data_IF_561406292398
#
_entry.id   IF_561406292398
#
_cell.length_a   1.000
_cell.length_b   1.000
_cell.length_c   1.000
_cell.angle_alpha   90.00
_cell.angle_beta   90.00
_cell.angle_gamma   90.00
#
_symmetry.space_group_name_H-M   'P 1'
#
loop_
_entity.id
_entity.type
_entity.pdbx_description
1 polymer ?
#
# COMPACT_ATOMS: atom_id res chain seq x y z
N UNK A 1 61.79 -9.02 4.51
CA UNK A 1 60.51 -8.17 3.67
C UNK A 1 59.73 -8.94 2.88
N UNK A 2 58.29 -9.77 2.90
CA UNK A 2 57.56 -10.35 2.47
C UNK A 2 56.61 -9.08 1.47
N UNK A 3 56.63 -9.21 0.07
CA UNK A 3 56.26 -8.33 -0.22
C UNK A 3 54.43 -9.00 -0.73
N UNK A 4 53.51 -8.26 0.04
CA UNK A 4 51.97 -8.22 -0.27
C UNK A 4 51.68 -7.94 -1.15
N UNK A 5 51.27 -8.79 -2.22
CA UNK A 5 50.85 -8.74 -3.94
C UNK A 5 49.04 -8.28 -3.38
N UNK A 6 48.48 -6.88 -3.93
CA UNK A 6 47.14 -6.69 -3.42
C UNK A 6 46.32 -7.47 -4.96
N UNK A 7 45.66 -8.18 -3.70
CA UNK A 7 44.42 -8.93 -4.67
C UNK A 7 43.54 -7.95 -5.37
N UNK A 8 43.54 -8.12 -6.92
CA UNK A 8 42.20 -7.51 -7.85
C UNK A 8 41.31 -7.58 -7.54
N UNK A 9 40.81 -6.64 -7.55
CA UNK A 9 38.99 -6.43 -7.18
C UNK A 9 38.21 -7.38 -8.39
N UNK A 10 37.25 -7.74 -8.48
CA UNK A 10 37.06 -7.80 -10.09
C UNK A 10 35.71 -7.06 -10.59
N UNK A 11 35.52 -6.68 -11.67
CA UNK A 11 34.58 -5.65 -11.89
C UNK A 11 33.66 -6.17 -12.48
N UNK A 12 32.17 -5.35 -11.85
CA UNK A 12 30.39 -6.03 -12.20
C UNK A 12 30.62 -6.59 -13.57
N UNK A 13 31.51 -6.62 -14.57
CA UNK A 13 31.23 -7.32 -15.71
C UNK A 13 31.84 -8.57 -15.78
N UNK A 14 32.64 -9.15 -14.78
CA UNK A 14 33.03 -10.29 -14.94
C UNK A 14 32.52 -11.40 -14.14
N UNK A 15 31.61 -10.29 -13.16
CA UNK A 15 30.63 -11.16 -11.98
C UNK A 15 29.45 -12.43 -13.34
N UNK A 16 29.14 -11.25 -14.59
CA UNK A 16 27.88 -12.39 -15.36
C UNK A 16 28.83 -13.11 -16.00
N UNK A 17 29.29 -13.25 -16.44
CA UNK A 17 30.39 -14.90 -17.37
C UNK A 17 30.77 -15.61 -17.48
N UNK A 18 30.86 -16.26 -15.26
CA UNK A 18 30.52 -17.36 -14.97
C UNK A 18 29.18 -18.47 -15.27
N UNK A 19 28.46 -17.74 -15.68
CA UNK A 19 26.88 -18.49 -15.95
C UNK A 19 26.82 -19.29 -17.03
N UNK A 20 27.92 -19.00 -18.04
CA UNK A 20 27.19 -19.21 -19.61
C UNK A 20 28.57 -20.82 -19.93
N UNK A 21 29.21 -21.32 -19.32
CA UNK A 21 29.83 -22.21 -19.22
C UNK A 21 30.08 -23.89 -18.71
N UNK A 22 28.25 -24.36 -19.00
CA UNK A 22 28.59 -25.94 -18.70
C UNK A 22 27.06 -26.47 -19.90
N UNK A 23 27.53 -27.02 -20.88
CA UNK A 23 26.52 -27.08 -22.13
C UNK A 23 27.06 -28.30 -22.02
N UNK A 24 26.28 -29.93 -21.98
CA UNK A 24 27.02 -31.24 -21.98
C UNK A 24 26.73 -32.07 -21.26
N UNK A 25 25.49 -33.19 -21.18
CA UNK A 25 25.33 -35.03 -21.19
C UNK A 25 23.94 -34.63 -20.42
N UNK A 26 22.86 -35.00 -20.96
CA UNK A 26 22.31 -36.09 -20.38
C UNK A 26 21.46 -36.93 -19.45
N UNK A 27 21.04 -36.28 -18.30
CA UNK A 27 20.37 -37.17 -17.78
C UNK A 27 18.55 -37.02 -17.06
N UNK A 28 17.76 -38.16 -17.46
CA UNK A 28 16.49 -37.93 -16.64
C UNK A 28 16.48 -37.71 -15.75
N UNK A 29 16.02 -36.52 -14.59
CA UNK A 29 15.45 -36.55 -13.12
C UNK A 29 14.53 -35.36 -12.74
N UNK A 30 13.43 -35.73 -12.43
CA UNK A 30 12.22 -35.24 -11.47
C UNK A 30 13.22 -33.88 -11.60
N UNK A 31 12.13 -32.60 -12.17
CA UNK A 31 12.37 -31.26 -11.20
C UNK A 31 11.26 -31.16 -10.07
N UNK A 32 12.08 -31.53 -8.82
CA UNK A 32 11.69 -30.88 -7.61
C UNK A 32 11.82 -29.42 -7.87
N UNK A 33 10.74 -29.16 -8.14
CA UNK A 33 11.48 -27.29 -7.97
C UNK A 33 11.19 -26.55 -6.53
N UNK A 34 11.81 -26.12 -5.99
CA UNK A 34 12.43 -25.54 -4.85
C UNK A 34 12.37 -23.87 -5.61
N UNK A 35 10.64 -23.49 -5.99
CA UNK A 35 10.36 -22.14 -6.12
C UNK A 35 10.00 -21.27 -4.53
N UNK A 36 11.31 -21.01 -3.72
CA UNK A 36 10.80 -20.70 -2.96
C UNK A 36 10.81 -18.96 -3.03
N UNK A 37 9.75 -18.44 -3.79
CA UNK A 37 9.68 -17.14 -4.29
C UNK A 37 9.59 -16.28 -3.04
N UNK A 38 10.43 -15.93 -2.24
CA UNK A 38 9.71 -14.98 -1.50
C UNK A 38 10.25 -13.39 -1.73
N UNK A 39 9.00 -13.13 -2.66
CA UNK A 39 8.61 -11.78 -2.86
C UNK A 39 8.22 -11.17 -1.80
N UNK A 40 8.93 -10.21 -1.14
CA UNK A 40 8.86 -9.03 0.00
C UNK A 40 8.32 -8.31 -1.13
N UNK A 41 7.67 -8.02 -2.08
CA UNK A 41 7.16 -6.98 -3.18
C UNK A 41 5.43 -7.20 -2.45
N UNK A 42 5.36 -6.03 -2.77
CA UNK A 42 3.13 -5.03 -2.37
C UNK A 42 2.31 -6.62 -2.93
N UNK A 43 1.73 -6.93 -1.87
CA UNK A 43 0.72 -7.83 -1.91
C UNK A 43 -0.02 -7.72 -3.82
N UNK A 44 0.36 -8.65 -4.14
CA UNK A 44 0.27 -8.59 -5.88
C UNK A 44 -1.16 -8.42 -6.29
N UNK A 45 -2.01 -8.55 -5.05
CA UNK A 45 -3.67 -8.27 -5.45
C UNK A 45 -3.97 -6.95 -4.98
N UNK A 46 -3.34 -6.10 -4.46
CA UNK A 46 -3.73 -4.82 -4.08
C UNK A 46 -4.67 -4.15 -5.30
N UNK A 47 -5.66 -3.66 -5.21
CA UNK A 47 -6.28 -3.00 -5.94
C UNK A 47 -5.87 -1.39 -5.25
N UNK A 48 -5.22 -0.73 -6.93
CA UNK A 48 -5.37 0.95 -6.46
C UNK A 48 -7.16 1.38 -5.96
N UNK A 49 -6.97 2.07 -4.72
CA UNK A 49 -8.15 3.03 -4.05
C UNK A 49 -8.65 4.17 -5.48
N UNK A 50 -10.20 4.05 -5.79
CA UNK A 50 -10.30 5.34 -6.65
C UNK A 50 -10.02 6.58 -5.50
N UNK A 51 -9.99 7.99 -6.64
CA UNK A 51 -9.51 8.77 -6.16
C UNK A 51 -10.91 9.75 -6.11
N UNK A 52 -11.13 10.41 -4.92
CA UNK A 52 -12.10 11.39 -4.84
C UNK A 52 -12.01 12.83 -4.71
N UNK A 53 -12.85 13.80 -5.18
CA UNK A 53 -12.64 15.32 -5.17
C UNK A 53 -12.80 15.60 -4.01
N UNK A 54 -12.28 16.60 -3.25
CA UNK A 54 -12.49 16.97 -1.46
C UNK A 54 -12.64 18.63 -1.60
N UNK A 55 -13.06 19.76 -1.06
CA UNK A 55 -13.09 20.79 -1.01
C UNK A 55 -12.41 21.08 0.81
N UNK A 56 -11.42 21.94 0.69
CA UNK A 56 -10.95 22.33 2.35
C UNK A 56 -11.58 23.55 2.52
N UNK A 57 -12.35 24.40 3.53
CA UNK A 57 -12.09 25.01 4.06
C UNK A 57 -11.25 25.72 5.77
N UNK A 58 -10.57 26.01 5.86
CA UNK A 58 -9.36 25.88 7.31
C UNK A 58 -9.66 24.44 7.30
N UNK A 59 -9.64 24.09 8.26
CA UNK A 59 -9.04 22.66 8.52
C UNK A 59 -10.47 21.49 8.37
N UNK A 60 -12.00 22.25 7.92
CA UNK A 60 -13.09 21.10 7.57
C UNK A 60 -12.56 20.89 5.98
N UNK A 61 -12.42 19.28 5.54
CA UNK A 61 -12.76 18.67 4.40
C UNK A 61 -14.05 18.62 4.32
N UNK A 62 -14.41 18.20 2.81
CA UNK A 62 -15.77 18.30 2.39
C UNK A 62 -15.77 16.93 1.62
N UNK A 63 -16.32 15.99 1.44
CA UNK A 63 -16.52 15.42 0.07
C UNK A 63 -17.73 15.19 -0.33
N UNK A 64 -17.61 14.95 -1.91
CA UNK A 64 -19.35 14.53 -2.38
C UNK A 64 -19.14 13.04 -2.24
N UNK A 65 -20.18 12.42 -1.50
CA UNK A 65 -20.69 10.81 -1.13
C UNK A 65 -21.91 10.71 -1.68
N UNK A 66 -22.73 11.46 -3.03
CA UNK A 66 -24.17 11.42 -3.29
C UNK A 66 -24.19 10.44 -4.36
N UNK A 67 -25.57 10.78 -5.21
CA UNK A 67 -25.35 9.25 -6.56
C UNK A 67 -24.63 10.34 -7.40
N UNK A 68 -23.83 9.23 -8.18
CA UNK A 68 -22.79 9.68 -9.14
C UNK A 68 -21.46 9.67 -8.76
N UNK A 69 -21.41 9.64 -7.22
CA UNK A 69 -19.81 9.52 -6.94
C UNK A 69 -19.15 8.15 -6.44
N UNK A 70 -18.26 8.01 -6.09
CA UNK A 70 -17.44 6.81 -5.86
C UNK A 70 -17.87 6.13 -4.34
N UNK A 71 -18.14 7.23 -3.62
CA UNK A 71 -18.89 6.99 -2.12
C UNK A 71 -20.14 7.14 -1.93
N UNK A 72 -21.04 6.91 -3.04
CA UNK A 72 -22.79 6.79 -2.80
C UNK A 72 -23.12 5.27 -2.35
N UNK A 73 -22.42 4.15 -2.73
CA UNK A 73 -22.43 3.09 -1.79
C UNK A 73 -22.36 2.55 -0.76
N UNK A 74 -22.79 2.18 0.53
CA UNK A 74 -21.96 1.77 1.21
C UNK A 74 -21.30 0.33 1.26
N UNK A 75 -20.39 0.53 1.87
CA UNK A 75 -19.01 -0.35 1.68
C UNK A 75 -17.78 0.14 0.52
N UNK A 76 -18.29 1.50 -0.08
CA UNK A 76 -17.59 2.07 -1.08
C UNK A 76 -16.19 2.43 -0.41
N UNK A 77 -14.82 2.70 -0.66
CA UNK A 77 -13.54 2.97 -0.24
C UNK A 77 -13.06 4.16 -1.57
N UNK A 78 -12.16 5.16 -0.90
CA UNK A 78 -11.32 6.00 -1.98
C UNK A 78 -10.43 6.32 -0.66
N UNK A 79 -9.73 7.20 -1.97
CA UNK A 79 -8.61 8.09 -1.17
C UNK A 79 -9.06 9.78 -1.59
N UNK A 80 -9.15 10.79 -0.55
CA UNK A 80 -9.21 12.10 -0.86
C UNK A 80 -7.81 12.54 -0.64
N UNK A 81 -7.55 12.98 -1.96
CA UNK A 81 -5.95 13.77 -1.96
C UNK A 81 -6.57 15.37 -1.33
N UNK A 82 -5.93 15.92 -0.69
CA UNK A 82 -5.90 17.61 -0.33
C UNK A 82 -5.11 18.44 -0.04
N UNK A 83 -5.02 19.81 0.03
CA UNK A 83 -4.01 20.54 0.15
C UNK A 83 -3.32 20.20 1.85
N UNK A 84 -4.22 19.89 2.55
CA UNK A 84 -3.74 19.52 4.18
C UNK A 84 -3.42 17.58 4.42
N UNK A 85 -3.57 17.20 3.62
CA UNK A 85 -3.33 15.45 3.64
C UNK A 85 -4.23 14.90 2.77
N UNK A 86 -3.73 13.42 2.89
CA UNK A 86 -4.33 12.52 1.62
C UNK A 86 -5.49 11.70 3.01
N UNK A 87 -6.48 10.93 2.64
CA UNK A 87 -7.58 10.46 3.65
C UNK A 87 -8.20 9.07 2.72
N UNK A 88 -7.73 8.07 3.63
CA UNK A 88 -8.81 6.94 3.57
C UNK A 88 -10.50 7.11 3.99
N UNK A 89 -11.28 7.02 2.87
CA UNK A 89 -12.91 7.42 2.82
C UNK A 89 -13.19 5.60 2.68
N UNK A 90 -14.05 5.56 3.67
CA UNK A 90 -15.19 4.14 3.24
C UNK A 90 -16.62 4.66 3.78
N UNK A 91 -17.23 4.47 3.27
CA UNK A 91 -19.09 5.04 3.47
C UNK A 91 -19.23 3.60 4.01
N UNK A 92 -19.73 4.07 5.38
CA UNK A 92 -19.94 2.46 6.25
C UNK A 92 -21.35 2.21 6.32
N UNK A 93 -22.62 3.22 6.05
CA UNK A 93 -23.87 2.98 5.55
C UNK A 93 -24.42 4.46 5.27
N UNK A 94 -25.97 4.12 4.88
CA UNK A 94 -25.91 5.79 4.03
C UNK A 94 -25.55 6.98 5.09
N UNK A 95 -25.66 7.01 6.31
CA UNK A 95 -25.42 8.06 7.82
C UNK A 95 -23.99 7.88 7.98
N UNK A 96 -23.08 7.25 7.94
CA UNK A 96 -22.03 6.71 8.48
C UNK A 96 -20.57 6.95 7.63
N UNK A 97 -20.02 7.03 7.39
CA UNK A 97 -18.45 7.27 7.23
C UNK A 97 -17.34 7.41 8.23
N UNK A 98 -16.19 6.24 7.68
CA UNK A 98 -15.19 6.65 8.53
C UNK A 98 -13.96 6.84 7.50
N UNK A 99 -13.21 7.64 7.93
CA UNK A 99 -12.14 8.46 7.72
C UNK A 99 -10.80 8.44 8.29
N UNK A 100 -9.94 8.39 7.82
CA UNK A 100 -8.28 8.01 7.85
C UNK A 100 -7.36 8.16 7.72
N UNK A 101 -6.07 8.77 8.49
CA UNK A 101 -5.16 9.21 7.50
C UNK A 101 -5.15 7.99 6.48
N UNK A 102 -4.02 8.83 5.09
CA UNK A 102 -4.01 7.80 4.40
C UNK A 102 -2.22 7.76 4.45
N UNK A 103 -1.42 8.25 5.77
CA UNK A 103 -0.41 7.48 6.01
C UNK A 103 -0.03 6.34 7.40
N UNK A 104 0.62 5.23 6.30
CA UNK A 104 0.93 4.26 7.04
C UNK A 104 2.10 4.76 8.17
N UNK A 105 1.39 4.44 9.62
CA UNK A 105 2.12 4.05 10.73
C UNK A 105 3.84 3.70 10.91
N UNK A 106 4.40 2.70 9.73
CA UNK A 106 5.43 2.03 9.79
C UNK A 106 6.47 3.19 9.29
N UNK A 107 6.13 3.88 8.39
CA UNK A 107 7.19 4.77 7.46
C UNK A 107 6.62 5.90 6.97
N UNK A 108 5.49 6.37 7.26
CA UNK A 108 5.00 7.43 6.34
C UNK A 108 4.34 7.36 4.80
N UNK A 109 5.01 5.96 3.99
CA UNK A 109 4.29 5.86 2.88
C UNK A 109 2.88 6.29 3.02
N UNK A 110 2.18 6.76 1.99
CA UNK A 110 0.58 6.88 1.42
C UNK A 110 0.40 5.63 1.15
N UNK A 111 -1.08 5.17 2.03
CA UNK A 111 -1.58 4.21 1.71
C UNK A 111 -2.98 4.79 0.50
N UNK A 112 -2.55 3.95 -0.74
CA UNK A 112 -4.08 4.03 -1.93
C UNK A 112 -4.16 2.38 -2.35
N UNK A 113 -3.69 1.49 -1.36
CA UNK A 113 -4.46 0.08 -2.18
C UNK A 113 -5.07 -0.30 -1.15
N UNK A 114 -6.05 -1.36 -1.84
CA UNK A 114 -6.93 -2.11 -1.28
C UNK A 114 -6.91 -3.69 -1.17
N UNK A 115 -7.07 -4.80 -0.67
CA UNK A 115 -7.44 -6.07 -1.00
C UNK A 115 -8.63 -6.64 -0.10
N UNK A 116 -9.86 -7.33 -0.74
CA UNK A 116 -10.91 -7.17 -0.14
C UNK A 116 -11.52 -6.04 0.90
N UNK A 117 -11.81 -6.18 1.94
CA UNK A 117 -12.20 -5.28 3.09
C UNK A 117 -11.30 -4.39 3.97
N UNK A 118 -9.58 -4.49 3.50
CA UNK A 118 -8.28 -4.21 3.60
C UNK A 118 -7.54 -3.20 3.29
N UNK A 119 -7.07 -1.93 3.93
CA UNK A 119 -6.10 -1.15 3.16
C UNK A 119 -5.15 -1.60 3.13
N UNK A 120 -4.41 -1.63 1.98
CA UNK A 120 -2.83 -2.13 1.75
C UNK A 120 -1.41 -0.79 1.99
N UNK A 121 -0.27 -0.75 2.49
CA UNK A 121 0.16 0.12 2.14
C UNK A 121 1.12 -0.69 1.30
N UNK A 122 1.34 0.03 -0.06
CA UNK A 122 2.58 -0.35 -0.98
C UNK A 122 3.85 -0.61 -0.34
N UNK A 123 4.12 0.48 0.02
CA UNK A 123 6.11 0.02 0.52
C UNK A 123 6.23 -1.13 1.00
N UNK A 124 5.40 -1.49 2.49
CA UNK A 124 6.12 -2.81 3.06
C UNK A 124 4.93 -3.75 3.10
N UNK A 125 3.59 -3.73 2.66
CA UNK A 125 2.75 -4.62 2.99
C UNK A 125 2.09 -4.42 4.12
N UNK A 126 2.22 -3.84 4.86
CA UNK A 126 1.05 -3.45 6.06
C UNK A 126 -0.27 -3.40 5.65
N UNK A 127 -0.91 -3.97 6.23
CA UNK A 127 -2.66 -3.82 6.49
C UNK A 127 -3.28 -3.34 7.19
N UNK A 128 -4.58 -2.82 7.05
CA UNK A 128 -5.52 -2.13 8.03
C UNK A 128 -6.62 -2.92 7.57
N UNK A 129 -7.63 -2.94 8.78
CA UNK A 129 -8.82 -2.65 8.46
C UNK A 129 -9.70 -1.32 7.97
N UNK A 130 -10.96 -1.69 8.15
CA UNK A 130 -11.59 -0.08 7.34
C UNK A 130 -11.87 1.36 8.33
N UNK A 131 -11.78 0.46 9.48
CA UNK A 131 -12.04 1.21 10.85
C UNK A 131 -10.06 1.94 11.60
N UNK A 132 -9.30 1.20 10.66
CA UNK A 132 -7.49 1.20 10.78
C UNK A 132 -6.54 0.85 11.70
N UNK A 133 -7.37 -0.22 12.27
CA UNK A 133 -6.63 -1.01 13.29
C UNK A 133 -5.67 -1.61 12.14
N UNK A 134 -4.48 -2.02 12.59
CA UNK A 134 -3.55 -2.98 12.21
C UNK A 134 -4.18 -4.76 11.96
N UNK A 135 -4.31 -4.99 10.71
CA UNK A 135 -4.20 -6.34 10.38
C UNK A 135 -3.38 -7.22 10.17
N UNK A 136 -1.98 -6.98 9.16
CA UNK A 136 -0.87 -7.13 9.33
C UNK A 136 0.45 -6.10 9.12
N UNK A 137 1.47 -6.45 9.93
CA UNK A 137 3.07 -5.70 9.64
C UNK A 137 3.43 -5.44 8.55
N UNK A 138 4.60 -4.81 8.87
CA UNK A 138 5.42 -4.24 10.00
C UNK A 138 4.95 -2.94 11.02
N UNK A 139 3.61 -2.45 10.21
CA UNK A 139 3.26 -1.16 10.84
C UNK A 139 2.42 -2.07 11.89
N UNK A 140 2.90 -0.89 13.52
CA UNK A 140 2.56 -1.75 15.08
C UNK A 140 1.15 -1.13 15.63
N UNK A 141 0.91 0.39 14.74
CA UNK A 141 0.21 1.18 15.19
C UNK A 141 -0.67 1.72 14.49
N UNK A 142 -2.36 1.44 14.94
CA UNK A 142 -3.74 1.87 13.94
C UNK A 142 -3.27 3.20 13.36
N UNK A 143 -4.01 3.42 11.96
CA UNK A 143 -4.56 4.74 11.61
C UNK A 143 -5.25 5.62 12.47
N UNK A 144 -4.77 6.94 12.51
CA UNK A 144 -5.16 7.83 13.08
C UNK A 144 -7.23 8.14 12.35
N UNK A 145 -8.11 8.43 13.06
CA UNK A 145 -9.23 8.52 12.49
C UNK A 145 -9.28 9.57 12.97
N UNK A 146 -10.44 10.44 11.96
CA UNK A 146 -10.86 11.84 12.13
C UNK A 146 -12.73 11.39 11.94
N UNK A 147 -13.08 12.34 13.59
CA UNK A 147 -14.89 12.42 13.86
C UNK A 147 -15.08 12.74 11.96
N UNK A 148 -16.03 11.87 11.77
CA UNK A 148 -16.71 12.50 10.22
C UNK A 148 -18.60 12.16 10.36
N UNK A 149 -18.98 13.32 10.01
CA UNK A 149 -20.45 13.23 10.02
C UNK A 149 -20.68 13.44 8.40
N UNK A 150 -22.36 12.47 8.46
CA UNK A 150 -22.34 12.66 6.59
C UNK A 150 -23.68 13.09 6.60
N UNK A 151 -23.58 14.55 5.94
CA UNK A 151 -25.23 14.89 5.69
C UNK A 151 -25.37 15.49 4.48
N UNK A 152 -26.81 14.63 3.94
CA UNK A 152 -27.57 14.36 2.90
C UNK A 152 -26.46 13.69 1.97
N UNK A 153 -25.41 14.46 1.11
CA UNK A 153 -25.09 13.72 -0.01
C UNK A 153 -23.43 13.93 0.59
N UNK A 154 -23.07 14.31 1.46
CA UNK A 154 -21.60 15.65 1.82
C UNK A 154 -20.87 14.89 2.97
N UNK A 155 -19.86 13.98 3.10
CA UNK A 155 -19.00 13.66 4.08
C UNK A 155 -18.18 14.80 4.87
N UNK A 156 -18.10 14.95 5.81
CA UNK A 156 -17.37 16.15 6.53
C UNK A 156 -16.37 15.88 7.77
N UNK A 157 -15.68 16.10 7.80
CA UNK A 157 -14.99 16.47 8.98
C UNK A 157 -13.82 17.37 9.20
N UNK A 158 -12.97 17.35 10.49
CA UNK A 158 -11.88 17.78 10.75
C UNK A 158 -10.58 17.55 10.68
N UNK A 159 -9.47 18.07 10.13
CA UNK A 159 -8.44 17.30 10.19
C UNK A 159 -7.39 17.97 10.87
#
# INVERSE_FOLDING_TARGET
>A
MIKVEAIPTPSRREFCACCSRAAGLLALGVAAGCGGNSTTGPSSDAQSLPSVSATVSGRTVSIPAGAGTTLASTGAMATAQTSIGTFLVTRSDAANATVLTATCTHEGCTINGFAGSQFVCPCHGSTYTTTGAVVKGPATRSLQQFNAQVTGDVITFTA
#
